data_IF_426845446593
#
_entry.id   IF_426845446593
#
_cell.length_a   1.000
_cell.length_b   1.000
_cell.length_c   1.000
_cell.angle_alpha   90.00
_cell.angle_beta   90.00
_cell.angle_gamma   90.00
#
_symmetry.space_group_name_H-M   'P 1'
#
loop_
_entity.id
_entity.type
_entity.pdbx_description
1 polymer ?
#
# COMPACT_ATOMS: atom_id res chain seq x y z
N UNK A 1 -13.08 -51.43 31.51
CA UNK A 1 -11.93 -49.54 31.31
C UNK A 1 -12.56 -48.67 30.74
N UNK A 2 -13.06 -47.79 31.15
CA UNK A 2 -13.64 -46.53 30.79
C UNK A 2 -12.50 -45.48 30.54
N UNK A 3 -12.71 -44.85 28.81
CA UNK A 3 -12.17 -44.05 28.58
C UNK A 3 -12.52 -42.75 28.77
N UNK A 4 -12.07 -41.83 29.74
CA UNK A 4 -12.24 -40.46 29.98
C UNK A 4 -11.92 -40.02 28.92
N UNK A 5 -12.78 -39.29 27.89
CA UNK A 5 -12.33 -38.52 26.96
C UNK A 5 -12.27 -37.14 27.28
N UNK A 6 -11.17 -36.56 27.17
CA UNK A 6 -10.51 -35.19 27.89
C UNK A 6 -11.32 -34.36 26.94
N UNK A 7 -12.51 -33.98 26.82
CA UNK A 7 -13.21 -32.74 26.13
C UNK A 7 -12.68 -31.78 26.30
N UNK A 8 -11.83 -31.19 27.34
CA UNK A 8 -11.37 -30.05 27.19
C UNK A 8 -10.41 -29.37 26.39
N UNK A 9 -9.21 -29.94 25.97
CA UNK A 9 -8.31 -30.57 24.76
C UNK A 9 -8.70 -29.28 23.74
N UNK A 10 -10.25 -29.77 22.93
CA UNK A 10 -10.44 -28.75 22.29
C UNK A 10 -10.70 -26.82 22.05
N UNK A 11 -11.08 -27.42 23.29
CA UNK A 11 -11.73 -25.92 23.96
C UNK A 11 -10.46 -24.72 24.13
N UNK A 12 -9.19 -25.41 24.96
CA UNK A 12 -8.30 -24.69 25.29
C UNK A 12 -7.60 -24.40 24.15
N UNK A 13 -7.29 -25.03 23.11
CA UNK A 13 -7.20 -25.18 21.40
C UNK A 13 -7.56 -23.93 20.97
N UNK A 14 -9.09 -23.49 21.13
CA UNK A 14 -9.83 -22.65 20.44
C UNK A 14 -9.53 -21.35 20.89
N UNK A 15 -9.60 -21.50 22.36
CA UNK A 15 -9.54 -19.70 22.95
C UNK A 15 -7.70 -19.63 22.72
N UNK A 16 -6.97 -20.49 22.39
CA UNK A 16 -5.37 -20.04 22.22
C UNK A 16 -5.70 -19.47 20.76
N UNK A 17 -6.13 -19.99 19.78
CA UNK A 17 -6.39 -19.56 18.32
C UNK A 17 -7.18 -18.15 18.58
N UNK A 18 -8.39 -18.12 19.21
CA UNK A 18 -8.61 -16.87 19.88
C UNK A 18 -8.21 -15.37 19.85
N UNK A 19 -7.19 -15.65 21.07
CA UNK A 19 -6.22 -15.04 22.19
C UNK A 19 -4.98 -14.30 20.50
N UNK A 20 -4.49 -14.68 19.73
CA UNK A 20 -3.67 -14.69 18.50
C UNK A 20 -4.26 -14.13 17.71
N UNK A 21 -5.74 -14.46 17.40
CA UNK A 21 -6.28 -13.59 16.37
C UNK A 21 -6.54 -12.35 17.17
N UNK A 22 -6.66 -12.43 18.14
CA UNK A 22 -7.04 -10.60 18.98
C UNK A 22 -5.55 -9.30 19.04
N UNK A 23 -4.26 -10.21 19.25
CA UNK A 23 -2.78 -9.99 19.19
C UNK A 23 -3.05 -9.41 17.94
N UNK A 24 -2.94 -10.34 16.52
CA UNK A 24 -2.99 -10.10 15.23
C UNK A 24 -3.47 -8.51 15.19
N UNK A 25 -4.47 -8.54 15.14
CA UNK A 25 -5.37 -7.50 14.95
C UNK A 25 -5.16 -6.19 15.61
N UNK A 26 -4.57 -6.02 16.90
CA UNK A 26 -3.83 -4.79 17.79
C UNK A 26 -2.37 -4.74 16.97
N UNK A 27 -1.91 -5.55 16.42
CA UNK A 27 -0.33 -4.93 16.26
C UNK A 27 -0.80 -4.07 14.60
N UNK A 28 -1.98 -4.73 13.66
CA UNK A 28 -1.96 -4.38 12.60
C UNK A 28 -2.71 -2.89 12.43
N UNK A 29 -3.73 -2.65 13.98
CA UNK A 29 -4.23 -1.56 13.61
C UNK A 29 -2.83 -0.57 14.28
N UNK A 30 -2.50 -1.04 15.62
CA UNK A 30 -1.07 0.20 15.46
C UNK A 30 -0.18 0.62 14.31
N UNK A 31 -0.01 -0.60 13.63
CA UNK A 31 0.96 -0.34 12.73
C UNK A 31 0.45 0.80 11.33
N UNK A 32 -0.83 0.69 11.51
CA UNK A 32 -1.75 1.60 10.33
C UNK A 32 -1.82 2.98 11.09
N UNK A 33 -1.84 3.00 12.00
CA UNK A 33 -1.85 4.88 13.05
C UNK A 33 -0.50 5.44 12.96
N UNK A 34 0.32 4.68 13.21
CA UNK A 34 1.85 5.14 13.15
C UNK A 34 2.56 5.26 11.02
N UNK A 35 2.54 4.77 10.63
CA UNK A 35 1.69 5.11 9.26
C UNK A 35 1.42 6.29 8.64
N UNK A 36 0.00 6.61 9.23
CA UNK A 36 -0.89 7.47 9.16
C UNK A 36 -0.32 8.95 9.89
N UNK A 37 0.38 8.86 11.06
CA UNK A 37 0.99 9.95 12.04
C UNK A 37 2.34 9.98 11.46
N UNK A 38 2.80 9.24 10.48
CA UNK A 38 4.00 9.50 10.29
C UNK A 38 4.08 10.51 8.88
N UNK A 39 3.04 9.94 8.09
CA UNK A 39 3.02 10.55 6.96
C UNK A 39 2.73 11.79 6.90
N UNK A 40 1.53 11.75 8.11
CA UNK A 40 1.04 13.05 8.43
C UNK A 40 1.54 14.35 9.24
N UNK A 41 3.11 14.18 9.60
CA UNK A 41 3.94 14.59 10.55
C UNK A 41 5.19 15.04 10.04
N UNK A 42 5.55 14.38 8.71
CA UNK A 42 6.74 14.09 7.87
C UNK A 42 6.22 14.61 6.45
N UNK A 43 4.82 14.97 5.90
CA UNK A 43 4.46 14.59 5.23
C UNK A 43 5.36 15.37 3.90
N UNK A 44 5.15 14.74 2.45
CA UNK A 44 5.71 14.99 1.24
C UNK A 44 4.86 14.33 0.05
N UNK A 45 4.71 15.42 -0.55
CA UNK A 45 3.94 15.19 -1.82
C UNK A 45 4.66 15.34 -3.07
N UNK A 46 4.33 14.09 -3.71
CA UNK A 46 4.72 13.91 -4.87
C UNK A 46 3.96 12.98 -6.22
N UNK A 47 3.71 12.78 -7.42
CA UNK A 47 3.34 12.18 -8.01
C UNK A 47 4.52 10.54 -8.16
N UNK A 48 3.23 9.61 -8.48
CA UNK A 48 3.24 8.11 -8.39
C UNK A 48 2.39 7.70 -9.54
N UNK A 49 3.11 6.94 -10.08
CA UNK A 49 2.26 6.18 -11.48
C UNK A 49 2.08 4.44 -11.01
N UNK A 50 0.76 4.25 -11.18
CA UNK A 50 0.55 2.99 -11.02
C UNK A 50 0.46 1.69 -12.06
N UNK A 51 1.05 0.94 -11.67
CA UNK A 51 1.97 -0.07 -12.45
C UNK A 51 0.94 -1.58 -12.23
N UNK A 52 0.15 -1.94 -11.55
CA UNK A 52 -0.91 -2.93 -11.68
C UNK A 52 -2.00 -3.03 -10.93
N UNK A 53 -2.95 -3.60 -11.46
CA UNK A 53 -3.96 -3.59 -10.58
C UNK A 53 -4.61 -4.72 -10.58
N UNK A 54 -5.11 -5.62 -9.15
CA UNK A 54 -5.69 -6.20 -8.69
C UNK A 54 -6.95 -6.20 -8.08
N UNK A 55 -7.75 -7.00 -8.27
CA UNK A 55 -8.86 -7.24 -7.58
C UNK A 55 -9.03 -8.85 -6.92
N UNK A 56 -9.10 -9.05 -5.63
CA UNK A 56 -9.28 -10.38 -4.52
C UNK A 56 -10.33 -10.42 -3.82
N UNK A 57 -10.82 -11.47 -3.14
CA UNK A 57 -11.91 -11.34 -1.98
C UNK A 57 -11.67 -10.51 -0.88
N UNK A 58 -10.44 -9.69 -0.80
CA UNK A 58 -10.13 -8.95 0.27
C UNK A 58 -10.31 -7.30 -0.08
N UNK A 59 -9.99 -7.31 -1.31
CA UNK A 59 -10.57 -5.93 -2.15
C UNK A 59 -9.87 -5.72 -3.57
N UNK A 60 -9.45 -4.14 -4.04
CA UNK A 60 -9.05 -3.36 -4.86
C UNK A 60 -7.45 -3.40 -4.49
N UNK A 61 -6.75 -4.15 -5.31
CA UNK A 61 -5.01 -3.26 -4.87
C UNK A 61 -4.37 -2.72 -6.35
N UNK A 62 -4.01 -1.76 -5.33
CA UNK A 62 -2.85 -0.93 -6.62
C UNK A 62 -1.46 -0.97 -6.10
N UNK A 63 -1.35 -1.43 -7.41
CA UNK A 63 0.79 -1.42 -7.18
C UNK A 63 1.08 0.10 -7.89
N UNK A 64 1.98 0.55 -7.53
CA UNK A 64 2.17 1.89 -7.93
C UNK A 64 3.80 2.18 -7.64
N UNK A 65 4.52 3.03 -8.52
CA UNK A 65 5.54 3.44 -8.57
C UNK A 65 6.08 4.66 -8.34
N UNK A 66 6.92 5.41 -7.71
CA UNK A 66 7.32 6.69 -7.15
C UNK A 66 8.45 7.25 -7.18
N UNK A 67 9.46 8.38 -7.07
CA UNK A 67 10.60 8.56 -6.56
C UNK A 67 11.12 9.55 -5.38
N UNK A 68 11.75 9.34 -4.55
CA UNK A 68 12.18 10.01 -3.21
C UNK A 68 13.54 10.21 -3.29
N UNK A 69 14.14 11.20 -3.09
CA UNK A 69 15.53 11.75 -3.25
C UNK A 69 16.50 10.68 -4.26
N UNK A 70 15.86 11.22 -5.88
CA UNK A 70 16.40 9.91 -6.85
C UNK A 70 16.62 8.26 -6.88
N UNK A 71 15.70 7.72 -5.81
CA UNK A 71 15.23 6.74 -5.29
C UNK A 71 13.68 6.42 -5.97
N UNK A 72 14.34 4.83 -6.67
CA UNK A 72 12.95 4.71 -7.17
C UNK A 72 11.74 3.51 -6.15
N UNK A 73 10.78 4.06 -5.59
CA UNK A 73 9.93 3.28 -4.59
C UNK A 73 8.84 2.30 -5.37
N UNK A 74 8.34 1.22 -4.96
CA UNK A 74 7.58 0.59 -5.33
C UNK A 74 6.49 0.26 -4.30
N UNK A 75 5.52 0.33 -4.25
CA UNK A 75 4.61 0.26 -2.91
C UNK A 75 3.13 -0.48 -3.41
N UNK A 76 2.38 -1.14 -2.68
CA UNK A 76 1.19 -1.67 -3.28
C UNK A 76 -0.27 -1.06 -1.53
N UNK A 77 -0.80 -0.45 -2.26
CA UNK A 77 -2.10 -0.32 -1.01
C UNK A 77 -3.69 -0.69 -1.80
N UNK A 78 -4.07 -1.17 -0.69
CA UNK A 78 -5.72 -1.30 -0.94
C UNK A 78 -6.38 0.04 -1.06
N UNK A 79 -6.61 -0.13 -1.91
CA UNK A 79 -8.14 1.09 -1.99
C UNK A 79 -9.07 1.27 -2.63
N UNK A 80 -10.28 1.38 -2.66
CA UNK A 80 -11.98 1.33 -3.02
C UNK A 80 -11.88 2.49 -3.58
N UNK A 81 -11.01 3.69 -3.63
CA UNK A 81 -11.21 5.11 -4.36
C UNK A 81 -10.95 5.11 -5.76
N UNK A 82 -10.09 3.78 -5.91
CA UNK A 82 -9.71 4.24 -7.78
C UNK A 82 -10.86 3.12 -9.02
N UNK A 83 -10.88 3.54 -10.31
CA UNK A 83 -11.22 3.30 -11.27
C UNK A 83 -11.08 1.80 -12.17
N UNK A 84 -10.12 1.45 -10.82
CA UNK A 84 -9.90 -0.42 -11.24
C UNK A 84 -8.40 -0.04 -11.94
N UNK A 85 -8.74 -1.11 -13.41
CA UNK A 85 -7.88 -1.66 -14.26
C UNK A 85 -7.64 0.03 -15.22
N UNK A 86 -8.47 0.60 -15.11
CA UNK A 86 -8.49 2.10 -15.59
C UNK A 86 -7.47 3.03 -15.19
N UNK A 87 -6.90 2.64 -14.04
CA UNK A 87 -6.05 3.52 -12.91
C UNK A 87 -4.43 3.11 -13.53
N UNK A 88 -4.39 2.09 -14.20
CA UNK A 88 -3.28 1.22 -14.56
C UNK A 88 -2.72 1.98 -16.01
N UNK A 89 -0.96 2.66 -15.80
CA UNK A 89 -0.66 3.75 -15.88
C UNK A 89 -0.42 5.14 -16.05
N UNK A 90 -2.04 5.23 -15.34
CA UNK A 90 -2.32 6.43 -15.16
C UNK A 90 -1.12 6.88 -14.01
N UNK A 91 -1.00 8.50 -13.76
CA UNK A 91 -0.37 9.48 -12.88
C UNK A 91 -1.10 10.04 -11.65
N UNK A 92 -0.87 10.05 -10.36
CA UNK A 92 -1.97 10.36 -9.17
C UNK A 92 -0.92 10.62 -8.16
N UNK A 93 -1.64 11.73 -7.55
CA UNK A 93 -0.72 12.86 -6.57
C UNK A 93 -0.65 11.23 -4.96
N UNK A 94 0.37 11.56 -4.68
CA UNK A 94 1.35 10.98 -3.63
C UNK A 94 1.63 11.47 -2.09
N UNK A 95 1.47 10.90 -1.20
CA UNK A 95 1.30 11.53 -0.01
C UNK A 95 2.23 10.47 0.75
N UNK A 96 3.89 10.86 0.85
CA UNK A 96 4.85 9.74 1.65
C UNK A 96 5.33 10.75 3.17
N UNK A 97 5.66 9.57 4.05
CA UNK A 97 6.34 10.21 4.79
C UNK A 97 8.09 10.60 4.54
N UNK A 98 8.32 11.55 4.51
CA UNK A 98 9.98 12.17 4.20
C UNK A 98 10.95 11.41 5.46
N UNK A 99 10.60 10.55 6.24
CA UNK A 99 11.36 9.97 7.40
C UNK A 99 11.30 8.60 7.08
N UNK A 100 10.23 8.19 6.34
CA UNK A 100 10.09 6.65 6.07
C UNK A 100 9.41 6.63 4.63
N UNK A 101 9.80 6.57 3.27
CA UNK A 101 9.16 6.86 1.82
C UNK A 101 8.66 5.47 2.15
N UNK A 102 8.89 4.32 2.13
CA UNK A 102 7.85 3.52 2.51
C UNK A 102 6.49 3.31 3.17
N UNK A 103 6.02 4.38 4.20
CA UNK A 103 5.01 4.82 4.14
C UNK A 103 4.15 6.25 3.19
N UNK A 104 3.46 5.72 2.73
CA UNK A 104 3.12 6.23 1.22
C UNK A 104 1.50 5.61 1.14
N UNK A 105 1.22 6.97 0.69
CA UNK A 105 -0.75 6.93 0.52
C UNK A 105 -0.80 7.36 -0.98
N UNK A 106 -1.10 6.87 -1.96
CA UNK A 106 -1.80 7.28 -2.99
C UNK A 106 -3.26 7.61 -3.32
N UNK A 107 -3.00 8.97 -3.96
CA UNK A 107 -4.52 9.81 -3.92
C UNK A 107 -5.32 9.54 -5.04
N UNK A 108 -6.00 8.44 -5.30
CA UNK A 108 -6.94 7.52 -6.69
C UNK A 108 -7.50 8.56 -7.60
N UNK A 109 -8.26 9.27 -6.25
CA UNK A 109 -9.46 10.50 -6.75
C UNK A 109 -8.59 11.84 -7.52
N UNK A 110 -6.85 11.80 -7.41
CA UNK A 110 -6.61 13.09 -7.56
C UNK A 110 -5.26 12.43 -8.60
N UNK A 111 -5.54 12.38 -10.23
CA UNK A 111 -5.44 12.07 -11.33
C UNK A 111 -4.42 13.12 -11.57
N UNK A 112 -3.13 13.37 -12.19
CA UNK A 112 -2.30 14.09 -12.57
C UNK A 112 -2.51 14.29 -13.32
N UNK A 113 -2.34 14.61 -15.01
CA UNK A 113 -1.76 14.72 -16.23
C UNK A 113 -1.31 15.88 -16.54
N UNK A 114 -0.83 16.60 -15.78
CA UNK A 114 0.39 17.78 -15.76
C UNK A 114 2.12 17.16 -16.23
N UNK A 115 2.22 17.17 -17.42
CA UNK A 115 3.12 16.83 -17.77
C UNK A 115 4.91 17.01 -16.75
N UNK A 116 4.83 18.62 -16.55
CA UNK A 116 5.82 19.06 -15.71
C UNK A 116 5.94 18.55 -14.25
N UNK A 117 4.67 18.35 -13.76
CA UNK A 117 4.75 17.69 -12.54
C UNK A 117 5.66 16.09 -12.63
N UNK A 118 4.94 14.98 -13.34
CA UNK A 118 5.20 14.02 -13.49
C UNK A 118 6.20 13.77 -14.47
N UNK A 119 7.24 14.95 -15.04
CA UNK A 119 8.71 15.11 -14.98
C UNK A 119 9.21 15.44 -13.83
N UNK A 120 9.21 16.54 -13.10
CA UNK A 120 9.58 16.90 -12.00
C UNK A 120 9.79 16.14 -11.08
N UNK A 121 8.64 14.49 -10.65
CA UNK A 121 8.54 13.71 -10.24
C UNK A 121 9.06 12.27 -10.05
N UNK A 122 10.15 12.61 -11.57
CA UNK A 122 10.75 11.47 -11.66
C UNK A 122 10.77 10.38 -12.87
N UNK A 123 9.08 10.51 -13.23
CA UNK A 123 8.53 9.55 -13.49
C UNK A 123 8.07 9.10 -15.40
N UNK A 124 9.44 10.43 -16.04
CA UNK A 124 9.16 10.05 -17.63
C UNK A 124 10.90 10.24 -18.03
N UNK A 125 11.28 9.51 -17.32
CA UNK A 125 13.31 9.34 -17.34
C UNK A 125 13.48 8.20 -18.20
N UNK A 126 12.08 7.27 -18.67
CA UNK A 126 12.74 5.96 -19.84
C UNK A 126 12.02 6.01 -21.11
N UNK A 127 11.21 7.58 -21.11
CA UNK A 127 10.92 7.73 -22.66
C UNK A 127 12.13 8.00 -23.46
N UNK A 128 13.33 7.97 -23.40
CA UNK A 128 14.35 8.93 -24.42
C UNK A 128 15.44 7.16 -24.54
N UNK A 129 15.32 6.26 -24.37
CA UNK A 129 15.75 5.32 -24.36
C UNK A 129 15.13 4.03 -25.40
N UNK A 130 14.15 4.48 -26.11
CA UNK A 130 13.49 3.59 -26.92
C UNK A 130 13.13 4.58 -27.91
N UNK A 131 13.71 5.55 -28.47
CA UNK A 131 13.30 6.20 -29.78
C UNK A 131 14.52 6.30 -30.25
N UNK A 132 15.57 5.58 -29.69
CA UNK A 132 17.39 5.48 -30.90
C UNK A 132 17.49 3.80 -30.93
N UNK A 133 16.61 3.17 -30.99
CA UNK A 133 16.74 1.74 -31.36
C UNK A 133 16.06 1.32 -32.68
#
# INVERSE_FOLDING_TARGET
MKYVTDNNKPIIGIVLIILLLVIRINIDDKREREIQENIKTHRFETVAKVTSYSMDDSGPHYGFKYFYEDKEYNNANPSYDGVGELSKGKYYRLELSAQNPHFSNILLGQEVTDTILIKKAGLMKNYVEGLFN
#
